data_IF_064956542057
#
_entry.id   IF_064956542057
#
_cell.length_a   1.000
_cell.length_b   1.000
_cell.length_c   1.000
_cell.angle_alpha   90.00
_cell.angle_beta   90.00
_cell.angle_gamma   90.00
#
_symmetry.space_group_name_H-M   'P 1'
#
loop_
_entity.id
_entity.type
_entity.pdbx_description
1 polymer ?
#
# COMPACT_ATOMS: atom_id res chain seq x y z
N UNK A 1 -15.88 -20.43 -0.63
CA UNK A 1 -15.80 -19.27 -2.38
C UNK A 1 -15.46 -20.52 -2.99
N UNK A 2 -16.41 -20.29 -4.00
CA UNK A 2 -15.91 -21.24 -4.92
C UNK A 2 -14.77 -21.13 -5.41
N UNK A 3 -14.12 -22.05 -5.77
CA UNK A 3 -13.15 -22.20 -6.64
C UNK A 3 -13.26 -21.88 -8.35
N UNK A 4 -12.70 -20.91 -8.61
CA UNK A 4 -12.82 -20.46 -10.17
C UNK A 4 -11.97 -21.34 -10.78
N UNK A 5 -12.36 -22.23 -11.52
CA UNK A 5 -11.99 -23.16 -12.46
C UNK A 5 -11.41 -22.48 -13.72
N UNK A 6 -10.54 -22.87 -14.52
CA UNK A 6 -10.00 -22.37 -15.77
C UNK A 6 -11.05 -23.08 -16.54
N UNK A 7 -11.64 -22.02 -17.44
CA UNK A 7 -12.31 -22.84 -18.46
C UNK A 7 -11.42 -23.75 -19.58
N UNK A 8 -11.93 -24.83 -19.70
CA UNK A 8 -11.48 -25.82 -20.77
C UNK A 8 -11.29 -25.01 -21.91
N UNK A 9 -11.99 -24.36 -22.44
CA UNK A 9 -11.54 -23.21 -23.54
C UNK A 9 -10.35 -22.42 -24.01
N UNK A 10 -9.83 -22.54 -22.41
CA UNK A 10 -8.32 -21.87 -22.73
C UNK A 10 -7.08 -23.04 -22.65
N UNK A 11 -7.63 -23.82 -22.25
CA UNK A 11 -6.42 -25.05 -22.49
C UNK A 11 -6.37 -25.48 -23.60
N UNK A 12 -4.77 -26.15 -24.15
CA UNK A 12 -4.09 -26.31 -25.25
C UNK A 12 -4.97 -27.84 -25.47
N UNK A 13 -5.79 -28.28 -26.52
CA UNK A 13 -6.00 -29.61 -26.15
C UNK A 13 -4.50 -30.93 -26.70
N UNK A 14 -3.53 -30.36 -26.85
CA UNK A 14 -2.02 -31.16 -26.53
C UNK A 14 -1.57 -31.44 -25.33
N UNK A 15 -1.28 -30.26 -24.68
CA UNK A 15 -0.94 -30.21 -23.36
C UNK A 15 -1.76 -29.91 -22.07
N UNK A 16 -2.91 -29.80 -22.41
CA UNK A 16 -4.09 -29.96 -21.33
C UNK A 16 -3.80 -28.77 -20.47
N UNK A 17 -2.87 -27.54 -20.71
CA UNK A 17 -2.83 -26.33 -19.57
C UNK A 17 -3.08 -25.34 -20.21
N UNK A 18 -3.12 -24.19 -19.31
CA UNK A 18 -3.51 -23.30 -20.45
C UNK A 18 -2.74 -22.45 -21.65
N UNK A 19 -3.11 -21.95 -22.46
CA UNK A 19 -2.27 -21.83 -23.67
C UNK A 19 -2.10 -19.97 -23.15
N UNK A 20 -0.32 -19.83 -23.71
CA UNK A 20 0.41 -18.58 -23.51
C UNK A 20 0.16 -18.10 -24.37
N UNK A 21 0.27 -18.55 -25.75
CA UNK A 21 0.48 -18.29 -26.98
C UNK A 21 -0.70 -18.95 -27.89
N UNK A 22 -1.71 -18.37 -28.29
CA UNK A 22 -2.82 -19.34 -28.79
C UNK A 22 -2.47 -19.16 -30.13
N UNK A 23 -2.87 -20.13 -30.78
CA UNK A 23 -2.69 -19.99 -32.14
C UNK A 23 -3.81 -21.05 -33.00
N UNK A 24 -4.18 -20.89 -33.94
CA UNK A 24 -5.17 -21.59 -34.62
C UNK A 24 -4.75 -22.17 -35.95
N UNK A 25 -5.26 -23.51 -35.89
CA UNK A 25 -4.43 -24.11 -36.97
C UNK A 25 -6.14 -23.88 -38.08
N UNK A 26 -5.65 -24.43 -39.77
CA UNK A 26 -6.43 -24.23 -40.57
C UNK A 26 -7.81 -25.52 -40.05
N UNK A 27 -8.09 -25.53 -39.27
CA UNK A 27 -9.18 -26.93 -38.77
C UNK A 27 -9.87 -25.95 -38.01
N UNK A 28 -9.69 -24.90 -37.61
CA UNK A 28 -10.40 -23.77 -36.39
C UNK A 28 -9.81 -24.40 -35.09
N UNK A 29 -9.31 -25.19 -34.78
CA UNK A 29 -9.11 -25.65 -33.52
C UNK A 29 -7.85 -24.77 -32.90
N UNK A 30 -7.65 -24.11 -31.91
CA UNK A 30 -6.64 -23.35 -30.67
C UNK A 30 -5.79 -24.21 -30.20
N UNK A 31 -4.51 -24.16 -30.46
CA UNK A 31 -3.58 -24.67 -29.66
C UNK A 31 -2.28 -23.51 -28.94
N UNK A 32 -1.89 -23.82 -27.62
CA UNK A 32 -0.78 -23.05 -27.55
C UNK A 32 0.49 -23.59 -28.85
N UNK A 33 1.09 -22.54 -28.93
CA UNK A 33 2.22 -22.17 -30.45
C UNK A 33 3.38 -23.61 -29.86
N UNK A 34 3.51 -23.45 -28.95
CA UNK A 34 4.97 -24.41 -28.35
C UNK A 34 4.32 -25.79 -28.67
N UNK A 35 3.51 -26.30 -28.04
CA UNK A 35 2.69 -27.65 -28.21
C UNK A 35 2.48 -27.95 -29.47
N UNK A 36 2.12 -27.06 -30.57
CA UNK A 36 1.68 -27.36 -31.54
C UNK A 36 2.59 -27.17 -32.88
N UNK A 37 3.34 -26.70 -32.18
CA UNK A 37 5.08 -26.18 -33.30
C UNK A 37 6.14 -28.00 -33.34
N UNK A 38 5.43 -27.85 -31.99
CA UNK A 38 6.72 -29.63 -31.35
C UNK A 38 5.65 -30.78 -32.10
N UNK A 39 4.20 -30.82 -32.37
CA UNK A 39 3.32 -31.59 -33.17
C UNK A 39 3.72 -32.10 -34.33
N UNK A 40 3.95 -30.69 -35.11
CA UNK A 40 4.12 -30.37 -36.20
C UNK A 40 5.62 -31.45 -36.92
N UNK A 41 6.63 -30.63 -35.90
CA UNK A 41 8.20 -30.98 -36.13
C UNK A 41 8.08 -32.78 -36.39
N UNK A 42 7.27 -33.41 -35.27
CA UNK A 42 7.49 -34.56 -34.75
C UNK A 42 6.68 -35.44 -35.57
N UNK A 43 5.95 -35.07 -36.68
CA UNK A 43 5.18 -35.68 -37.44
C UNK A 43 5.53 -36.16 -38.85
N UNK A 44 5.68 -37.00 -39.19
CA UNK A 44 5.84 -37.10 -41.01
C UNK A 44 4.62 -36.84 -41.91
N UNK A 45 3.16 -36.79 -41.24
CA UNK A 45 2.29 -36.35 -41.82
C UNK A 45 1.39 -35.48 -41.00
N UNK A 46 1.73 -34.40 -40.84
CA UNK A 46 1.00 -33.61 -39.90
C UNK A 46 -0.12 -33.23 -39.94
N UNK A 47 -1.66 -34.02 -38.89
CA UNK A 47 -2.75 -33.71 -38.68
C UNK A 47 -3.01 -32.98 -37.29
N UNK A 48 -4.42 -32.62 -37.65
CA UNK A 48 -4.86 -31.74 -36.42
C UNK A 48 -5.06 -32.84 -35.32
N UNK A 49 -4.37 -32.68 -34.42
CA UNK A 49 -4.52 -33.72 -33.25
C UNK A 49 -6.20 -34.08 -32.56
N UNK A 50 -7.12 -33.64 -32.91
CA UNK A 50 -8.24 -33.22 -32.83
C UNK A 50 -8.98 -33.79 -33.28
N UNK A 51 -9.27 -33.12 -34.73
CA UNK A 51 -10.25 -33.15 -35.97
C UNK A 51 -9.48 -34.19 -37.35
N UNK A 52 -8.39 -34.81 -36.85
CA UNK A 52 -7.76 -35.66 -37.74
C UNK A 52 -7.03 -35.13 -39.47
N UNK A 53 -7.81 -34.25 -39.50
CA UNK A 53 -7.49 -33.52 -40.70
C UNK A 53 -6.03 -33.25 -40.98
N UNK A 54 -5.74 -33.47 -42.71
CA UNK A 54 -4.49 -32.65 -42.35
C UNK A 54 -3.40 -31.45 -42.67
N UNK A 55 -2.68 -31.06 -41.92
CA UNK A 55 -2.20 -29.77 -41.38
C UNK A 55 -1.08 -29.48 -42.62
N UNK A 56 -0.92 -27.98 -42.76
CA UNK A 56 0.10 -27.82 -43.01
C UNK A 56 1.72 -27.71 -42.06
N UNK A 57 2.49 -28.50 -42.60
CA UNK A 57 3.63 -28.14 -41.58
C UNK A 57 4.40 -27.01 -41.35
N UNK A 58 4.14 -26.19 -42.36
CA UNK A 58 4.44 -25.01 -42.02
C UNK A 58 4.07 -24.59 -40.81
N UNK A 59 4.89 -23.78 -39.75
CA UNK A 59 4.62 -23.05 -38.55
C UNK A 59 4.53 -21.73 -39.29
N UNK A 60 4.69 -20.61 -40.24
CA UNK A 60 3.99 -20.08 -40.71
C UNK A 60 2.60 -20.11 -41.00
N UNK A 61 1.90 -21.02 -41.24
CA UNK A 61 0.48 -21.45 -41.35
C UNK A 61 -0.42 -21.31 -40.10
N UNK A 62 0.66 -20.85 -39.47
CA UNK A 62 -0.36 -21.16 -37.86
C UNK A 62 -1.38 -19.71 -37.59
N UNK A 63 -2.07 -19.20 -37.57
CA UNK A 63 -2.83 -18.47 -37.08
C UNK A 63 -2.75 -17.76 -35.53
N UNK A 64 -2.48 -16.59 -35.46
CA UNK A 64 -2.14 -16.25 -33.56
C UNK A 64 -3.67 -15.52 -33.49
N UNK A 65 -4.11 -16.56 -32.50
CA UNK A 65 -5.60 -15.83 -31.56
C UNK A 65 -5.55 -14.83 -30.38
N UNK A 66 -5.53 -13.54 -31.15
CA UNK A 66 -5.37 -12.61 -30.28
C UNK A 66 -6.61 -12.35 -28.99
N UNK A 67 -7.60 -12.54 -29.48
CA UNK A 67 -8.58 -12.66 -28.58
C UNK A 67 -8.96 -13.32 -27.78
N UNK A 68 -8.15 -14.84 -27.82
CA UNK A 68 -8.06 -15.53 -26.58
C UNK A 68 -6.88 -15.47 -25.86
N UNK A 69 -6.15 -15.06 -26.38
CA UNK A 69 -5.02 -14.42 -25.27
C UNK A 69 -4.90 -13.62 -24.90
N UNK A 70 -5.98 -12.82 -25.10
CA UNK A 70 -6.64 -11.20 -24.26
C UNK A 70 -7.35 -11.63 -22.90
N UNK A 71 -8.19 -13.06 -23.39
CA UNK A 71 -9.45 -13.51 -22.65
C UNK A 71 -8.67 -14.30 -21.83
N UNK A 72 -7.58 -15.36 -22.36
CA UNK A 72 -7.11 -15.58 -20.88
C UNK A 72 -5.74 -14.96 -20.10
N UNK A 73 -5.05 -13.64 -20.58
CA UNK A 73 -4.82 -13.00 -19.67
C UNK A 73 -5.61 -12.45 -18.60
N UNK A 74 -6.66 -11.54 -19.25
CA UNK A 74 -7.32 -11.16 -18.34
C UNK A 74 -8.62 -12.02 -16.97
N UNK A 75 -8.17 -13.71 -17.49
CA UNK A 75 -8.85 -14.49 -16.51
C UNK A 75 -8.42 -14.15 -14.86
N UNK A 76 -9.42 -14.39 -14.07
CA UNK A 76 -8.98 -14.44 -12.55
C UNK A 76 -8.28 -15.48 -12.69
N UNK A 77 -6.79 -15.47 -12.42
CA UNK A 77 -5.92 -16.92 -12.12
C UNK A 77 -6.10 -17.03 -10.63
N UNK A 78 -6.91 -18.37 -9.89
CA UNK A 78 -6.20 -19.22 -8.36
C UNK A 78 -5.08 -18.50 -8.35
N UNK A 79 -4.65 -17.40 -7.63
CA UNK A 79 -3.54 -17.22 -7.05
C UNK A 79 -3.63 -18.56 -6.03
N UNK A 80 -1.94 -19.49 -6.79
CA UNK A 80 -1.63 -20.60 -6.18
C UNK A 80 -1.67 -20.42 -5.11
N UNK A 81 -2.41 -21.68 -4.09
CA UNK A 81 -2.47 -21.22 -2.57
C UNK A 81 -0.95 -21.29 -2.13
N UNK A 82 -0.63 -19.92 -2.07
CA UNK A 82 0.67 -20.04 -1.11
C UNK A 82 0.03 -20.12 0.38
N UNK A 83 0.36 -21.94 0.84
CA UNK A 83 0.64 -21.73 1.94
C UNK A 83 1.52 -20.43 2.36
N UNK A 84 0.87 -20.09 3.20
CA UNK A 84 1.63 -18.45 3.60
C UNK A 84 1.37 -19.19 5.14
N UNK A 85 2.90 -19.80 5.57
CA UNK A 85 3.08 -19.88 6.76
C UNK A 85 2.01 -19.59 7.96
N UNK A 86 1.57 -20.36 8.59
CA UNK A 86 0.42 -19.57 9.57
C UNK A 86 1.24 -18.74 11.00
N UNK A 87 0.33 -17.53 11.19
CA UNK A 87 1.09 -16.67 12.08
C UNK A 87 1.69 -17.83 13.68
N UNK A 88 1.17 -18.88 13.39
CA UNK A 88 1.35 -20.01 14.63
C UNK A 88 2.83 -20.59 13.93
N UNK A 89 3.09 -20.63 13.07
CA UNK A 89 4.32 -21.47 12.65
C UNK A 89 5.01 -20.64 12.57
N UNK A 90 5.01 -19.17 11.82
CA UNK A 90 5.71 -17.89 12.44
C UNK A 90 6.49 -17.37 13.43
N UNK A 91 6.03 -17.78 14.55
CA UNK A 91 6.15 -17.21 15.50
C UNK A 91 6.98 -18.13 16.32
N UNK A 92 6.72 -19.84 16.10
CA UNK A 92 7.47 -20.87 16.23
C UNK A 92 8.97 -20.71 16.19
N UNK A 93 9.18 -20.62 14.67
CA UNK A 93 9.83 -20.14 13.78
C UNK A 93 10.50 -19.10 14.26
N UNK A 94 10.79 -18.13 14.60
CA UNK A 94 11.19 -16.86 15.05
C UNK A 94 11.47 -17.16 16.79
N UNK A 95 10.61 -17.73 17.19
CA UNK A 95 11.04 -17.85 18.81
C UNK A 95 12.27 -18.90 18.88
N UNK A 96 12.04 -20.06 18.18
CA UNK A 96 13.09 -21.10 18.14
C UNK A 96 14.43 -20.63 17.52
N UNK A 97 14.84 -19.46 17.02
CA UNK A 97 15.89 -18.66 16.12
C UNK A 97 15.98 -17.11 16.04
N UNK A 98 16.41 -16.89 17.61
CA UNK A 98 16.23 -15.59 17.86
C UNK A 98 17.43 -14.88 17.06
N UNK A 99 18.18 -15.05 16.80
CA UNK A 99 19.70 -15.01 16.20
C UNK A 99 19.17 -14.26 14.60
N UNK A 100 18.39 -14.91 14.15
CA UNK A 100 18.14 -15.04 12.57
C UNK A 100 17.77 -12.81 12.88
N UNK A 101 16.66 -12.79 13.85
CA UNK A 101 16.38 -11.42 13.83
C UNK A 101 17.96 -10.49 13.89
N UNK A 102 18.62 -10.65 14.42
CA UNK A 102 20.02 -9.70 14.48
C UNK A 102 20.35 -9.97 13.24
N UNK A 103 20.70 -11.27 12.30
CA UNK A 103 21.29 -11.36 10.94
C UNK A 103 20.89 -10.55 10.02
N UNK A 104 19.07 -10.97 9.96
CA UNK A 104 18.48 -9.63 9.12
C UNK A 104 18.48 -8.11 9.88
N UNK A 105 18.78 -7.68 10.68
CA UNK A 105 18.83 -6.56 11.57
C UNK A 105 20.46 -5.99 10.59
N UNK A 106 21.47 -7.10 10.22
CA UNK A 106 22.62 -6.52 9.92
C UNK A 106 22.34 -6.49 8.67
N UNK A 107 22.16 -7.71 7.83
CA UNK A 107 21.54 -7.45 6.45
C UNK A 107 21.01 -6.33 5.99
N UNK A 108 19.64 -5.93 6.61
CA UNK A 108 18.99 -4.54 6.49
C UNK A 108 19.60 -3.69 6.50
N UNK A 109 21.33 -3.19 6.72
CA UNK A 109 22.18 -2.31 7.54
C UNK A 109 23.56 -2.38 6.38
N UNK A 110 23.56 -3.45 6.06
CA UNK A 110 25.09 -3.89 5.51
C UNK A 110 24.46 -4.48 3.62
N UNK A 111 23.51 -5.02 3.79
CA UNK A 111 23.39 -5.72 2.48
C UNK A 111 23.09 -4.74 0.88
N UNK A 112 23.13 -5.45 -0.23
CA UNK A 112 22.54 -4.92 -1.05
C UNK A 112 21.33 -4.37 -1.35
N UNK A 113 20.70 -3.84 -2.27
CA UNK A 113 19.15 -3.47 -2.43
C UNK A 113 18.63 -4.97 -2.35
N UNK A 114 18.50 -5.73 -2.98
CA UNK A 114 17.90 -7.33 -2.92
C UNK A 114 18.05 -7.64 -1.63
N UNK A 115 18.79 -8.13 -1.07
CA UNK A 115 19.41 -8.46 0.58
C UNK A 115 18.52 -7.57 1.54
N UNK A 116 18.20 -5.99 1.29
CA UNK A 116 17.98 -5.32 2.41
C UNK A 116 15.97 -5.04 2.31
N UNK A 117 15.86 -5.67 0.64
CA UNK A 117 14.36 -5.47 0.40
C UNK A 117 13.44 -7.34 0.99
N UNK A 118 14.92 -8.03 0.86
CA UNK A 118 14.33 -9.28 1.79
C UNK A 118 14.12 -9.25 3.05
N UNK A 119 15.07 -8.58 4.01
CA UNK A 119 15.49 -8.28 5.36
C UNK A 119 14.19 -7.51 5.84
N UNK A 120 14.09 -6.45 5.28
CA UNK A 120 12.74 -5.39 5.91
C UNK A 120 11.37 -6.33 5.69
N UNK A 121 11.21 -7.21 4.91
CA UNK A 121 10.04 -8.39 4.59
C UNK A 121 9.54 -9.12 5.76
N UNK A 122 10.82 -9.67 5.87
CA UNK A 122 11.18 -10.93 7.19
C UNK A 122 10.86 -10.43 8.68
N UNK A 123 11.13 -8.83 9.01
CA UNK A 123 11.58 -8.30 9.67
C UNK A 123 10.24 -7.85 9.92
N UNK A 124 9.52 -7.43 9.03
CA UNK A 124 7.79 -7.27 9.55
C UNK A 124 7.16 -8.28 9.43
N UNK A 125 7.62 -9.44 9.42
CA UNK A 125 6.80 -10.82 9.71
C UNK A 125 7.08 -11.72 10.89
N UNK A 126 7.94 -11.24 11.40
CA UNK A 126 8.94 -11.22 12.44
C UNK A 126 7.87 -10.81 13.81
N UNK A 127 8.27 -9.40 13.41
CA UNK A 127 7.37 -8.74 14.75
C UNK A 127 5.75 -8.10 14.53
N UNK A 128 5.45 -9.08 13.32
CA UNK A 128 3.98 -9.32 13.28
C UNK A 128 3.39 -10.22 14.33
N UNK A 129 3.99 -11.21 14.46
CA UNK A 129 4.02 -12.59 15.37
C UNK A 129 4.94 -12.54 16.69
N UNK A 130 5.54 -11.28 16.90
CA UNK A 130 6.74 -11.26 17.72
C UNK A 130 5.51 -10.69 19.29
N UNK A 131 6.19 -11.24 20.80
CA UNK A 131 5.66 -10.98 21.81
C UNK A 131 5.67 -9.54 22.30
N UNK A 132 4.71 -8.99 22.86
CA UNK A 132 5.16 -7.30 23.18
C UNK A 132 6.21 -7.00 23.39
N UNK A 133 6.67 -8.08 24.73
CA UNK A 133 8.41 -7.31 24.98
C UNK A 133 9.42 -6.89 23.72
N UNK A 134 9.27 -7.73 22.46
CA UNK A 134 10.14 -7.75 21.39
C UNK A 134 9.89 -6.13 20.54
N UNK A 135 8.46 -6.02 21.05
CA UNK A 135 7.83 -5.12 20.00
C UNK A 135 8.10 -3.59 20.80
N UNK A 136 8.36 -3.31 22.17
CA UNK A 136 8.80 -2.22 22.69
C UNK A 136 9.74 -1.76 22.82
N UNK A 137 11.04 -2.23 22.17
CA UNK A 137 12.63 -2.26 22.28
C UNK A 137 13.08 -2.31 21.03
N UNK A 138 12.55 -2.31 19.64
CA UNK A 138 12.71 -2.51 18.52
C UNK A 138 14.29 -1.66 18.23
N UNK A 139 15.60 -2.52 17.71
CA UNK A 139 16.49 -1.46 17.55
C UNK A 139 16.36 0.08 16.64
N UNK A 140 17.32 1.01 17.03
CA UNK A 140 17.27 2.49 15.95
C UNK A 140 17.53 1.81 14.39
N UNK A 141 18.34 1.40 14.36
CA UNK A 141 18.55 0.74 13.12
C UNK A 141 17.85 0.28 12.35
N UNK A 142 17.06 -0.45 12.32
CA UNK A 142 15.44 -0.66 11.75
C UNK A 142 14.96 0.19 11.21
N UNK A 143 14.54 1.75 12.05
CA UNK A 143 14.12 2.81 11.78
C UNK A 143 14.69 3.17 10.94
N UNK A 144 15.64 4.02 11.07
CA UNK A 144 16.83 4.84 10.17
C UNK A 144 16.53 3.87 8.87
N UNK A 145 16.93 2.52 8.76
CA UNK A 145 17.07 1.78 7.55
C UNK A 145 15.44 1.83 7.05
N UNK A 146 14.46 1.75 7.18
CA UNK A 146 13.23 1.52 6.95
C UNK A 146 12.90 2.90 6.23
N UNK A 147 13.19 3.66 6.96
CA UNK A 147 12.85 5.80 6.56
C UNK A 147 13.51 5.90 5.10
N UNK A 148 15.26 5.01 5.51
CA UNK A 148 15.97 5.44 4.01
C UNK A 148 15.74 4.71 2.90
N UNK A 149 14.80 3.61 2.99
CA UNK A 149 14.12 2.43 2.15
C UNK A 149 12.49 3.47 1.81
N UNK A 150 12.08 3.74 2.79
CA UNK A 150 11.19 4.76 1.86
C UNK A 150 11.95 5.44 1.00
N UNK A 151 12.81 6.80 1.57
CA UNK A 151 12.78 7.73 0.35
C UNK A 151 13.92 7.37 -1.10
N UNK A 152 14.50 5.98 -0.78
CA UNK A 152 14.90 5.60 -1.88
C UNK A 152 14.11 4.91 -2.92
N UNK A 153 12.89 4.58 -2.22
CA UNK A 153 11.41 3.82 -3.19
C UNK A 153 11.87 2.65 -3.24
N UNK A 154 13.03 1.76 -2.46
CA UNK A 154 13.10 0.33 -2.51
C UNK A 154 12.11 -0.44 -1.39
N UNK A 155 11.64 -1.26 -1.70
CA UNK A 155 10.50 -1.99 -1.13
C UNK A 155 9.73 -1.27 0.19
N UNK A 156 9.14 0.05 -0.30
CA UNK A 156 8.76 1.13 0.62
C UNK A 156 7.58 0.69 1.35
N UNK A 157 6.67 -0.08 0.42
CA UNK A 157 5.75 -0.64 1.04
C UNK A 157 5.75 -1.68 1.99
N UNK A 158 6.85 -2.39 2.18
CA UNK A 158 7.06 -2.84 3.26
C UNK A 158 7.98 -2.73 4.12
N UNK A 159 8.55 -1.09 4.34
CA UNK A 159 9.12 -0.40 5.03
C UNK A 159 8.43 0.40 5.76
N UNK A 160 7.28 0.71 4.63
CA UNK A 160 5.81 1.90 5.91
C UNK A 160 5.57 1.38 6.54
N UNK A 161 5.24 -0.60 5.92
CA UNK A 161 4.52 -1.42 7.12
C UNK A 161 5.07 -1.57 7.89
N UNK A 162 6.68 -1.97 8.30
CA UNK A 162 6.96 -2.32 9.26
C UNK A 162 7.00 -1.07 10.09
N UNK A 163 7.18 0.06 9.69
CA UNK A 163 7.34 1.69 10.75
C UNK A 163 5.82 1.97 11.12
N UNK A 164 4.29 1.22 10.39
CA UNK A 164 3.07 1.37 11.06
C UNK A 164 2.69 0.05 12.65
N UNK A 165 3.54 -1.02 12.26
CA UNK A 165 3.84 -2.40 13.28
C UNK A 165 4.40 -1.65 14.63
N UNK A 166 5.56 -1.28 14.46
CA UNK A 166 6.65 -1.02 15.22
C UNK A 166 5.74 0.45 16.40
N UNK A 167 4.79 1.23 15.57
CA UNK A 167 4.65 2.65 15.96
C UNK A 167 3.73 2.90 16.81
N UNK A 168 2.96 1.68 17.26
CA UNK A 168 1.92 1.80 18.24
C UNK A 168 2.88 1.88 19.77
N UNK A 169 3.60 1.24 19.94
CA UNK A 169 4.88 1.68 20.85
C UNK A 169 5.53 2.78 21.25
N UNK A 170 5.63 3.30 22.73
CA UNK A 170 5.78 5.09 22.33
C UNK A 170 7.26 4.73 22.15
N UNK A 171 8.44 4.21 22.83
CA UNK A 171 9.36 4.60 22.78
C UNK A 171 9.83 4.24 20.93
N UNK A 172 9.69 3.69 20.26
CA UNK A 172 9.54 3.51 18.62
C UNK A 172 9.16 4.57 18.36
N UNK A 173 8.00 5.32 18.53
CA UNK A 173 7.50 6.70 17.91
C UNK A 173 8.50 7.42 18.02
N UNK A 174 9.07 7.62 19.29
CA UNK A 174 10.32 8.49 19.45
C UNK A 174 11.85 8.30 18.16
N UNK A 175 11.99 7.04 18.24
CA UNK A 175 12.68 6.20 17.22
C UNK A 175 12.62 6.63 15.81
N UNK A 176 11.19 6.92 15.69
CA UNK A 176 10.98 6.87 14.05
C UNK A 176 10.57 8.07 13.91
N UNK A 177 10.64 9.09 14.63
CA UNK A 177 10.75 10.46 14.44
C UNK A 177 11.74 11.21 14.06
N UNK A 178 12.78 10.57 14.76
CA UNK A 178 14.60 10.69 15.05
C UNK A 178 15.18 10.20 14.26
N UNK A 179 14.96 8.76 13.24
CA UNK A 179 15.58 8.42 12.04
C UNK A 179 14.66 9.05 10.47
N UNK A 180 13.65 10.08 10.96
CA UNK A 180 13.51 11.22 9.62
C UNK A 180 11.98 10.76 9.40
N UNK A 181 11.37 9.68 9.82
CA UNK A 181 9.92 9.23 9.49
C UNK A 181 9.45 9.97 8.53
N UNK A 182 8.96 11.39 9.41
CA UNK A 182 8.04 11.77 9.09
C UNK A 182 8.59 13.15 8.01
N UNK A 183 9.44 13.47 7.46
CA UNK A 183 9.76 13.75 6.42
C UNK A 183 9.74 13.07 5.06
N UNK A 184 9.94 11.73 5.47
CA UNK A 184 9.89 11.00 4.46
C UNK A 184 8.89 10.62 3.95
N UNK A 185 7.77 10.23 5.06
CA UNK A 185 6.53 10.03 4.94
C UNK A 185 5.55 11.20 4.14
N UNK A 186 6.22 12.66 4.40
CA UNK A 186 5.29 13.68 3.84
C UNK A 186 5.65 14.14 1.92
N UNK A 187 7.09 13.82 2.11
CA UNK A 187 7.32 13.84 0.68
C UNK A 187 6.82 12.32 -0.11
N UNK A 188 6.73 11.06 0.35
CA UNK A 188 5.83 9.93 -0.57
C UNK A 188 5.08 10.18 -0.42
N UNK A 189 3.70 10.97 0.38
CA UNK A 189 2.31 11.24 -0.03
C UNK A 189 2.33 12.01 -0.73
N UNK A 190 3.15 13.25 -1.02
CA UNK A 190 3.43 14.72 -2.10
C UNK A 190 3.64 14.14 -3.37
N UNK A 191 3.90 13.25 -3.74
CA UNK A 191 4.14 12.46 -5.35
C UNK A 191 3.35 11.39 -5.03
N UNK A 192 2.84 10.61 -4.21
CA UNK A 192 2.07 9.31 -4.35
C UNK A 192 0.68 9.28 -4.80
N UNK A 193 -0.15 8.82 -6.12
CA UNK A 193 -1.13 9.04 -6.19
C UNK A 193 -2.21 7.50 -5.62
N UNK A 194 -1.32 6.46 -5.66
CA UNK A 194 -1.72 5.15 -5.04
C UNK A 194 -2.42 5.59 -3.66
N UNK A 195 -3.80 4.91 -3.55
CA UNK A 195 -4.61 4.83 -2.60
C UNK A 195 -4.00 4.19 -1.62
N UNK A 196 -3.24 2.64 -1.70
CA UNK A 196 -2.29 2.11 -0.69
C UNK A 196 -1.24 2.77 0.07
N UNK A 197 -0.54 3.06 -0.67
CA UNK A 197 0.56 4.06 -0.01
C UNK A 197 0.15 5.22 0.93
N UNK A 198 -1.23 5.87 0.55
CA UNK A 198 -1.64 7.28 1.40
C UNK A 198 -1.88 6.78 2.50
N UNK A 199 -3.09 5.15 2.42
CA UNK A 199 -3.48 4.63 3.57
C UNK A 199 -2.25 4.50 4.75
N UNK A 200 -1.30 3.72 3.83
CA UNK A 200 -0.41 3.54 5.12
C UNK A 200 0.81 5.03 5.55
N UNK A 201 0.96 5.87 4.76
CA UNK A 201 1.90 6.92 5.00
C UNK A 201 0.84 7.82 5.66
N UNK A 202 -0.48 8.10 5.73
CA UNK A 202 -1.45 8.87 6.92
C UNK A 202 -1.43 8.03 8.19
N UNK A 203 -1.12 6.86 7.96
CA UNK A 203 -1.21 5.55 9.31
C UNK A 203 0.15 5.94 10.08
N UNK A 204 1.09 6.22 9.21
CA UNK A 204 2.44 6.48 10.04
C UNK A 204 2.14 7.51 10.62
N UNK A 205 1.88 8.67 9.92
CA UNK A 205 1.46 9.99 9.99
C UNK A 205 0.71 10.63 11.81
N UNK A 206 -0.54 9.34 11.46
CA UNK A 206 -1.21 9.43 12.42
C UNK A 206 -0.22 8.87 14.08
N UNK A 207 0.30 7.67 13.77
CA UNK A 207 1.12 7.18 15.23
C UNK A 207 1.96 8.05 15.46
N UNK A 208 2.85 8.60 14.73
CA UNK A 208 3.93 10.17 15.25
C UNK A 208 3.64 10.91 15.63
N UNK A 209 2.18 11.31 15.37
CA UNK A 209 1.57 12.80 15.96
C UNK A 209 1.22 12.26 17.21
N UNK A 210 1.11 11.02 18.12
CA UNK A 210 0.34 10.79 19.52
C UNK A 210 1.75 10.90 20.03
N UNK A 211 2.94 11.57 19.58
CA UNK A 211 4.32 12.28 20.64
C UNK A 211 4.30 13.37 20.22
N UNK A 212 5.38 14.32 21.35
CA UNK A 212 5.28 15.68 20.64
C UNK A 212 6.15 16.00 19.96
N UNK A 213 7.09 14.94 19.67
CA UNK A 213 8.68 15.41 18.85
C UNK A 213 7.78 15.00 17.40
N UNK A 214 7.09 13.95 17.06
CA UNK A 214 6.51 13.74 15.75
C UNK A 214 5.79 15.33 15.35
N UNK A 215 4.66 15.53 15.85
CA UNK A 215 3.77 17.09 15.94
C UNK A 215 5.13 17.80 15.34
N UNK A 216 5.85 17.83 16.37
CA UNK A 216 6.63 19.23 16.01
C UNK A 216 7.30 18.95 14.75
N UNK A 217 8.14 17.99 14.34
CA UNK A 217 8.77 17.36 13.32
C UNK A 217 7.60 17.72 12.21
N UNK A 218 5.98 17.28 12.06
CA UNK A 218 5.42 17.63 11.42
C UNK A 218 5.12 18.79 10.72
N UNK A 219 5.12 19.34 12.04
CA UNK A 219 4.66 21.22 11.39
C UNK A 219 6.04 22.28 11.42
N UNK A 220 7.01 21.27 11.44
CA UNK A 220 8.53 21.81 10.86
C UNK A 220 8.62 21.94 9.61
N UNK A 221 7.69 21.05 8.98
CA UNK A 221 7.86 20.54 7.53
C UNK A 221 7.04 21.47 6.89
N UNK A 222 7.39 21.86 5.57
CA UNK A 222 6.95 23.34 4.70
C UNK A 222 5.79 22.89 4.49
N UNK A 223 5.37 21.30 4.21
CA UNK A 223 4.23 20.46 3.22
C UNK A 223 3.48 19.53 4.17
N UNK A 224 3.95 19.85 5.44
CA UNK A 224 3.56 18.89 6.56
C UNK A 224 2.09 19.13 7.05
N UNK A 225 0.77 20.33 6.93
CA UNK A 225 -0.23 20.74 7.22
C UNK A 225 -1.25 20.68 6.04
N UNK A 226 -0.40 20.98 5.02
CA UNK A 226 -0.41 21.26 3.25
C UNK A 226 -0.97 19.18 2.79
N UNK A 227 0.15 18.33 3.27
CA UNK A 227 -0.31 17.32 2.92
C UNK A 227 -1.24 16.20 3.52
N UNK A 228 -1.34 16.12 4.68
CA UNK A 228 -2.69 15.87 5.39
C UNK A 228 -3.98 16.42 4.91
N UNK A 229 -4.12 17.91 5.08
CA UNK A 229 -5.36 18.64 4.73
C UNK A 229 -5.71 18.11 2.79
N UNK A 230 -4.45 17.73 2.07
CA UNK A 230 -4.69 17.62 0.40
C UNK A 230 -5.43 16.10 0.54
N UNK A 231 -4.91 15.43 1.31
CA UNK A 231 -5.28 13.72 1.33
C UNK A 231 -6.99 13.72 1.84
N UNK A 232 -7.32 13.94 2.60
CA UNK A 232 -8.59 14.48 3.00
C UNK A 232 -9.39 14.25 2.03
N UNK A 233 -10.68 13.78 1.82
CA UNK A 233 -11.59 13.69 0.78
C UNK A 233 -10.88 12.91 -0.67
N UNK A 234 -9.78 13.14 -0.87
CA UNK A 234 -9.59 12.65 -2.01
C UNK A 234 -8.93 11.44 -2.15
N UNK A 235 -8.70 10.63 -0.99
CA UNK A 235 -7.90 9.38 -0.86
C UNK A 235 -9.35 8.32 -0.72
N UNK A 236 -10.04 7.85 -0.04
CA UNK A 236 -10.77 7.30 1.05
C UNK A 236 -11.30 7.76 2.09
N UNK A 237 -12.26 7.31 2.40
CA UNK A 237 -13.04 7.32 4.17
C UNK A 237 -12.20 7.37 5.17
N UNK A 238 -11.58 6.28 4.94
CA UNK A 238 -10.47 5.94 6.26
C UNK A 238 -9.16 6.86 5.78
N UNK A 239 -8.63 7.12 5.04
CA UNK A 239 -7.57 8.21 4.85
C UNK A 239 -8.01 9.93 5.51
N UNK A 240 -9.45 10.19 5.51
CA UNK A 240 -10.11 11.32 5.41
C UNK A 240 -9.94 11.32 7.03
N UNK A 241 -10.52 10.28 7.40
CA UNK A 241 -11.14 10.12 9.29
C UNK A 241 -9.41 10.29 10.09
N UNK A 242 -8.40 9.63 9.16
CA UNK A 242 -7.17 9.71 9.77
C UNK A 242 -6.54 11.12 10.11
N UNK A 243 -6.88 11.94 8.60
CA UNK A 243 -6.64 13.31 8.54
C UNK A 243 -7.21 14.21 9.50
N UNK A 244 -8.26 13.99 9.49
CA UNK A 244 -9.10 14.64 10.94
C UNK A 244 -8.23 14.02 12.34
N UNK A 245 -8.11 12.88 12.57
CA UNK A 245 -7.65 12.54 13.83
C UNK A 245 -6.24 13.38 13.92
N UNK A 246 -5.24 13.65 13.00
CA UNK A 246 -3.71 14.21 12.86
C UNK A 246 -3.94 15.82 13.39
N UNK A 247 -4.85 16.19 12.44
CA UNK A 247 -5.02 17.95 12.78
C UNK A 247 -5.76 17.41 14.11
N UNK A 248 -6.69 17.01 14.52
CA UNK A 248 -7.01 17.25 16.06
C UNK A 248 -6.23 16.93 17.19
N UNK A 249 -4.94 15.98 16.63
CA UNK A 249 -4.01 15.69 17.74
C UNK A 249 -3.16 16.69 17.88
N UNK A 250 -2.67 17.72 16.60
CA UNK A 250 -1.84 19.01 16.21
C UNK A 250 -2.03 20.19 17.67
N UNK A 251 -3.81 20.25 17.18
CA UNK A 251 -4.57 21.34 17.07
C UNK A 251 -5.07 21.00 19.17
N UNK A 252 -5.09 19.95 19.63
CA UNK A 252 -5.24 19.83 21.18
C UNK A 252 -4.13 20.28 22.08
N UNK A 253 -2.87 20.52 21.37
CA UNK A 253 -1.70 20.39 21.98
C UNK A 253 -0.67 21.68 21.27
N UNK A 254 -1.41 22.36 20.36
CA UNK A 254 -0.65 23.35 20.00
C UNK A 254 -1.38 25.27 20.23
N UNK A 255 -0.83 25.70 21.13
CA UNK A 255 -1.87 27.22 21.30
C UNK A 255 -0.65 27.59 20.56
N UNK A 256 -0.57 27.90 19.64
CA UNK A 256 0.32 28.34 18.51
C UNK A 256 -0.40 29.10 17.21
N UNK A 257 -0.80 30.40 17.33
CA UNK A 257 -1.35 31.31 16.26
C UNK A 257 -0.84 31.11 14.97
N UNK A 258 0.41 30.89 14.80
CA UNK A 258 1.13 30.59 13.54
C UNK A 258 0.16 29.22 12.95
N UNK A 259 0.19 28.33 14.01
CA UNK A 259 -0.19 27.16 13.23
C UNK A 259 -1.70 27.19 13.03
N UNK A 260 -2.74 27.89 13.92
CA UNK A 260 -4.32 28.34 13.78
C UNK A 260 -4.35 28.95 12.22
N UNK A 261 -3.17 30.04 11.81
CA UNK A 261 -3.42 31.05 10.39
C UNK A 261 -2.66 30.12 9.20
N UNK A 262 -1.44 29.26 9.52
CA UNK A 262 -1.19 28.20 8.56
C UNK A 262 -2.46 27.37 8.03
N UNK A 263 -3.15 26.70 9.29
CA UNK A 263 -4.10 25.75 8.97
C UNK A 263 -5.10 26.94 7.87
N UNK A 264 -5.52 28.21 8.34
CA UNK A 264 -6.44 28.48 7.11
C UNK A 264 -5.96 28.54 5.85
N UNK A 265 -4.92 28.83 5.52
CA UNK A 265 -3.97 29.36 4.62
C UNK A 265 -3.67 28.08 3.54
N UNK A 266 -3.47 26.92 4.51
CA UNK A 266 -3.50 25.62 3.30
C UNK A 266 -5.35 24.87 3.66
N UNK A 267 -6.01 25.57 3.64
CA UNK A 267 -7.58 24.96 3.38
C UNK A 267 -7.65 23.94 4.54
N UNK A 268 -7.29 23.94 5.62
CA UNK A 268 -7.99 23.13 6.81
C UNK A 268 -9.47 22.83 7.31
N UNK A 269 -9.35 24.31 7.46
CA UNK A 269 -10.56 24.69 7.77
C UNK A 269 -11.65 24.45 6.88
N UNK A 270 -11.88 25.02 5.77
CA UNK A 270 -12.57 24.64 4.59
C UNK A 270 -12.52 23.04 3.97
N UNK A 271 -11.46 22.30 4.44
CA UNK A 271 -11.71 21.03 4.35
C UNK A 271 -12.56 20.15 5.43
N UNK A 272 -12.52 20.38 6.68
CA UNK A 272 -13.24 20.38 7.87
C UNK A 272 -14.66 20.58 7.58
N UNK A 273 -14.88 21.68 7.00
CA UNK A 273 -16.37 21.82 6.66
C UNK A 273 -16.66 21.27 5.84
N UNK A 274 -16.56 20.89 4.73
CA UNK A 274 -16.41 19.86 3.86
C UNK A 274 -17.24 18.73 4.30
N UNK A 275 -16.06 18.12 5.37
CA UNK A 275 -16.19 16.80 5.71
C UNK A 275 -17.12 16.40 6.56
N UNK A 276 -17.33 17.26 7.10
CA UNK A 276 -18.90 17.70 8.07
C UNK A 276 -20.36 17.43 7.20
N UNK A 277 -20.26 17.49 6.00
CA UNK A 277 -21.35 17.23 4.92
C UNK A 277 -21.37 15.98 4.45
N UNK A 278 -20.47 15.42 3.82
CA UNK A 278 -19.73 14.11 3.24
C UNK A 278 -19.95 13.07 4.07
N UNK A 279 -19.23 12.91 5.25
CA UNK A 279 -18.98 11.85 5.89
C UNK A 279 -19.89 10.98 6.62
N UNK A 280 -19.89 10.00 6.63
CA UNK A 280 -21.32 9.30 7.23
C UNK A 280 -20.79 8.98 8.81
N UNK A 281 -19.35 9.28 9.71
CA UNK A 281 -19.03 8.77 10.78
C UNK A 281 -19.66 9.74 11.65
N UNK A 282 -19.93 9.47 12.48
CA UNK A 282 -20.95 10.53 13.44
C UNK A 282 -19.47 10.61 14.86
N UNK A 283 -18.55 9.84 14.84
CA UNK A 283 -17.47 10.09 15.66
C UNK A 283 -16.09 10.95 14.92
N UNK A 284 -16.63 10.84 13.66
CA UNK A 284 -15.64 11.95 12.73
C UNK A 284 -16.28 13.47 12.55
N UNK A 285 -17.62 13.63 12.90
CA UNK A 285 -18.49 14.67 12.78
C UNK A 285 -18.21 15.21 14.22
N UNK A 286 -18.41 14.59 14.99
CA UNK A 286 -18.42 15.37 16.46
C UNK A 286 -17.19 15.52 16.73
N UNK A 287 -15.95 15.26 16.57
CA UNK A 287 -14.42 15.63 16.42
C UNK A 287 -14.12 16.90 15.77
N UNK A 288 -14.72 16.90 14.85
CA UNK A 288 -14.72 18.05 13.55
C UNK A 288 -15.57 19.61 14.15
N UNK A 289 -16.56 18.92 14.60
CA UNK A 289 -17.45 20.08 15.91
C UNK A 289 -16.95 20.85 16.74
N UNK A 290 -16.23 19.75 17.78
CA UNK A 290 -15.27 20.27 18.66
C UNK A 290 -13.99 21.21 18.15
N UNK A 291 -13.17 20.43 16.90
CA UNK A 291 -11.98 20.98 16.58
C UNK A 291 -12.46 22.90 16.31
N UNK A 292 -13.12 22.66 15.53
CA UNK A 292 -13.85 24.07 15.15
C UNK A 292 -14.54 25.36 15.82
N UNK A 293 -15.34 24.62 17.22
CA UNK A 293 -15.28 25.82 18.28
C UNK A 293 -14.47 25.97 19.00
N UNK A 294 -13.76 24.92 19.18
CA UNK A 294 -12.23 25.08 19.88
C UNK A 294 -11.04 26.50 19.24
N UNK A 295 -11.34 26.78 18.02
CA UNK A 295 -10.87 27.94 17.53
C UNK A 295 -11.44 28.80 16.99
N UNK A 296 -12.59 28.71 16.52
CA UNK A 296 -13.48 30.03 16.08
C UNK A 296 -13.07 31.30 15.90
N UNK A 297 -12.58 31.82 17.16
CA UNK A 297 -11.88 32.99 17.29
C UNK A 297 -11.20 33.60 16.32
N UNK A 298 -10.20 32.51 15.95
CA UNK A 298 -8.71 33.21 14.89
C UNK A 298 -9.47 32.51 13.43
N UNK A 299 -10.55 31.50 13.47
CA UNK A 299 -10.59 30.84 11.86
C UNK A 299 -12.48 31.71 11.42
N UNK A 300 -13.05 31.63 12.15
CA UNK A 300 -14.92 32.25 11.39
C UNK A 300 -14.42 33.54 11.00
N UNK A 301 -13.83 34.66 11.30
CA UNK A 301 -13.18 35.72 10.59
C UNK A 301 -12.58 35.86 9.71
N UNK A 302 -11.79 34.73 9.39
CA UNK A 302 -10.88 34.35 8.42
C UNK A 302 -11.75 34.53 7.00
N UNK A 303 -11.08 35.78 6.41
CA UNK A 303 -11.24 35.84 4.78
C UNK A 303 -10.78 34.45 3.73
N UNK A 304 -10.32 33.75 4.22
CA UNK A 304 -9.44 32.68 3.40
C UNK A 304 -10.57 31.68 3.36
N UNK A 305 -11.43 31.44 4.67
CA UNK A 305 -12.86 30.72 4.55
C UNK A 305 -14.02 31.02 3.27
N UNK A 306 -13.92 30.04 2.14
CA UNK A 306 -15.08 30.66 1.27
C UNK A 306 -16.75 30.93 2.16
N UNK A 307 -17.63 32.00 2.11
CA UNK A 307 -18.36 32.26 3.21
C UNK A 307 -19.54 31.30 2.70
N UNK A 308 -19.53 30.50 1.86
CA UNK A 308 -20.59 29.60 1.84
C UNK A 308 -20.30 28.33 2.64
N UNK A 309 -18.68 28.15 3.31
CA UNK A 309 -18.79 27.30 3.99
C UNK A 309 -18.83 27.36 5.93
N UNK A 310 -18.73 29.28 5.79
CA UNK A 310 -18.82 29.54 7.00
C UNK A 310 -21.04 29.18 7.62
N UNK A 311 -21.68 28.93 7.01
CA UNK A 311 -22.96 28.46 7.28
C UNK A 311 -22.80 26.78 7.85
N UNK A 312 -21.55 26.21 7.60
CA UNK A 312 -21.66 24.72 7.77
C UNK A 312 -20.76 25.06 9.70
N UNK A 313 -20.09 26.04 9.91
CA UNK A 313 -19.84 26.28 11.28
C UNK A 313 -20.63 25.90 12.06
N UNK A 314 -20.38 24.92 13.06
CA UNK A 314 -20.66 24.85 14.30
C UNK A 314 -21.73 26.08 15.29
N UNK A 315 -22.57 26.08 15.59
CA UNK A 315 -23.00 26.99 16.29
C UNK A 315 -22.73 26.77 17.54
#
# INVERSE_FOLDING_TARGET
>A
MEEIETPCYFLCPISMEAMIDPVTVSTGITYDRHSIEKWLSSSKTPTCPVTKQPLNPSAAALTPNHTLRRLIHTWPHPKPSQIEPSDSDLKSFFTANTSILETLIQQLTNGDTGARASAITLIGKAYAVADPIHLIGAGKEVFVEAVRMIKEGVSKKAAVMLVVELCPWGRNRVKAVEAGAVAAVVEMLLESGERRECELGMAVLEQVCRCAEGRAELLKHGAGLAVVSKKILRVSGVVSDRGVRILGLILRYSENSRVLEEMVEVGVVAKLCLVLQVVASHKTKERIREILRLHSRVWKESSCIPPHLLSFYPS
#
